data_IF_204176598851
#
_entry.id   IF_204176598851
#
_cell.length_a   1.000
_cell.length_b   1.000
_cell.length_c   1.000
_cell.angle_alpha   90.00
_cell.angle_beta   90.00
_cell.angle_gamma   90.00
#
_symmetry.space_group_name_H-M   'P 1'
#
loop_
_entity.id
_entity.type
_entity.pdbx_description
1 polymer ?
#
# COMPACT_ATOMS: atom_id res chain seq x y z
N UNK A 1 0.32 13.12 4.29
CA UNK A 1 -0.38 13.76 5.41
C UNK A 1 -0.71 12.33 6.24
N UNK A 2 -0.31 12.53 7.42
CA UNK A 2 -0.41 11.41 8.53
C UNK A 2 -1.51 10.56 8.85
N UNK A 3 -1.51 9.09 9.02
CA UNK A 3 -2.54 8.32 9.02
C UNK A 3 -2.27 7.58 10.55
N UNK A 4 -2.86 7.51 11.24
CA UNK A 4 -2.83 6.29 12.42
C UNK A 4 -3.73 5.09 12.22
N UNK A 5 -2.78 3.95 11.60
CA UNK A 5 -3.67 2.70 11.90
C UNK A 5 -3.28 1.78 12.75
N UNK A 6 -4.76 1.35 13.67
CA UNK A 6 -4.00 0.76 14.88
C UNK A 6 -2.94 0.53 15.98
N UNK A 7 -3.07 2.24 15.98
CA UNK A 7 -2.70 3.08 17.11
C UNK A 7 -1.37 3.23 17.16
N UNK A 8 -0.39 3.09 15.60
CA UNK A 8 0.88 3.55 15.19
C UNK A 8 0.83 4.19 14.37
N UNK A 9 1.18 5.35 14.39
CA UNK A 9 1.82 6.85 13.74
C UNK A 9 2.73 6.55 12.39
N UNK A 10 2.25 6.46 11.03
CA UNK A 10 2.56 5.98 10.23
C UNK A 10 2.61 7.27 8.86
N UNK A 11 3.22 7.32 8.53
CA UNK A 11 4.03 8.13 7.52
C UNK A 11 4.07 7.55 6.09
N UNK A 12 3.66 8.62 5.16
CA UNK A 12 3.44 8.44 4.18
C UNK A 12 3.87 9.12 2.93
N UNK A 13 3.96 8.50 1.67
CA UNK A 13 4.81 8.74 0.51
C UNK A 13 3.79 8.26 -0.97
N UNK A 14 2.95 9.50 -0.67
CA UNK A 14 2.11 9.55 -2.10
C UNK A 14 2.12 9.33 -3.34
N UNK A 15 3.08 10.72 -3.62
CA UNK A 15 3.67 10.57 -4.93
C UNK A 15 4.39 9.67 -5.25
N UNK A 16 5.49 8.62 -4.67
CA UNK A 16 6.41 7.53 -4.94
C UNK A 16 5.14 6.37 -5.00
N UNK A 17 4.02 5.98 -4.55
CA UNK A 17 2.86 5.49 -4.04
C UNK A 17 2.31 5.41 -5.84
N UNK A 18 1.54 6.83 -5.70
CA UNK A 18 1.37 7.18 -7.10
C UNK A 18 2.54 6.51 -8.26
N UNK A 19 3.23 6.09 -8.07
CA UNK A 19 4.25 6.10 -9.20
C UNK A 19 4.36 4.62 -9.66
N UNK A 20 4.20 4.09 -8.37
CA UNK A 20 4.54 2.58 -8.37
C UNK A 20 2.93 2.27 -8.91
N UNK A 21 1.60 2.24 -8.73
CA UNK A 21 0.93 1.89 -9.06
C UNK A 21 0.87 2.01 -10.26
N UNK A 22 0.98 3.26 -11.13
CA UNK A 22 0.99 3.36 -12.75
C UNK A 22 2.13 2.28 -13.39
N UNK A 23 3.85 2.39 -12.52
CA UNK A 23 4.27 0.96 -12.96
C UNK A 23 3.53 -0.09 -12.71
N UNK A 24 3.08 -0.68 -12.27
CA UNK A 24 2.46 -1.54 -11.70
C UNK A 24 1.25 -2.38 -12.63
N UNK A 25 0.87 -1.28 -12.90
CA UNK A 25 -0.37 -1.23 -14.51
C UNK A 25 0.20 -1.39 -15.50
N UNK A 26 1.29 -0.54 -15.88
CA UNK A 26 1.70 -0.63 -17.05
C UNK A 26 2.28 -2.01 -17.04
N UNK A 27 2.98 -2.72 -16.44
CA UNK A 27 3.98 -3.65 -16.61
C UNK A 27 2.69 -5.18 -16.88
N UNK A 28 2.07 -5.26 -15.96
CA UNK A 28 1.31 -6.06 -15.51
C UNK A 28 -0.34 -6.00 -15.36
N UNK A 29 -1.12 -5.15 -15.88
CA UNK A 29 -2.47 -5.54 -16.18
C UNK A 29 -3.05 -6.41 -16.30
N UNK A 30 -2.79 -7.26 -17.60
CA UNK A 30 -3.03 -8.20 -17.88
C UNK A 30 -3.38 -9.29 -17.23
N UNK A 31 -1.89 -9.69 -16.37
CA UNK A 31 -1.90 -10.65 -15.36
C UNK A 31 -2.55 -9.84 -14.24
N UNK A 32 -3.04 -9.01 -13.92
CA UNK A 32 -4.09 -8.42 -12.62
C UNK A 32 -5.47 -8.51 -13.08
N UNK A 33 -5.64 -8.85 -14.30
CA UNK A 33 -7.37 -8.72 -14.99
C UNK A 33 -7.63 -10.63 -15.05
N UNK A 34 -6.87 -11.12 -15.10
CA UNK A 34 -7.46 -12.47 -16.07
C UNK A 34 -7.27 -13.34 -14.55
N UNK A 35 -6.45 -13.32 -13.81
CA UNK A 35 -5.96 -14.61 -13.33
C UNK A 35 -5.69 -14.11 -11.68
N UNK A 36 -6.08 -13.36 -11.20
CA UNK A 36 -5.75 -12.42 -10.17
C UNK A 36 -7.15 -12.32 -9.05
N UNK A 37 -7.33 -13.09 -7.50
CA UNK A 37 -8.53 -12.46 -6.81
C UNK A 37 -8.19 -11.31 -6.16
N UNK A 38 -9.15 -10.50 -7.27
CA UNK A 38 -9.92 -8.92 -5.96
C UNK A 38 -9.45 -8.54 -4.44
N UNK A 39 -9.40 -7.31 -3.79
CA UNK A 39 -9.21 -6.68 -2.95
C UNK A 39 -10.64 -6.88 -2.06
N UNK A 40 -10.62 -7.39 -1.31
CA UNK A 40 -11.99 -7.50 -0.37
C UNK A 40 -11.91 -5.72 0.39
N UNK A 41 -13.40 -5.31 0.70
CA UNK A 41 -13.54 -4.45 1.20
C UNK A 41 -13.03 -4.19 2.60
N UNK A 42 -13.54 -5.16 3.38
CA UNK A 42 -12.82 -5.23 4.35
C UNK A 42 -10.77 -5.35 4.92
N UNK A 43 -10.67 -5.81 3.55
CA UNK A 43 -8.87 -5.56 3.19
C UNK A 43 -8.57 -4.06 3.48
N UNK A 44 -9.25 -3.22 2.60
CA UNK A 44 -9.16 -1.86 2.83
C UNK A 44 -8.95 -0.95 4.46
N UNK A 45 -10.04 -1.54 5.05
CA UNK A 45 -10.32 -1.06 6.13
C UNK A 45 -9.09 -1.41 7.31
N UNK A 46 -8.24 -2.32 6.76
CA UNK A 46 -6.82 -2.34 7.43
C UNK A 46 -5.86 -1.08 7.48
N UNK A 47 -6.55 -0.37 6.24
CA UNK A 47 -5.06 0.89 5.61
C UNK A 47 -5.72 2.07 5.75
N UNK A 48 -7.14 2.18 5.68
CA UNK A 48 -7.89 3.67 6.02
C UNK A 48 -9.52 3.27 6.58
N UNK A 49 -9.97 4.80 7.39
CA UNK A 49 -11.11 4.80 8.51
C UNK A 49 -12.11 3.77 7.26
N UNK A 50 -13.01 3.49 7.73
CA UNK A 50 -14.63 2.60 6.77
C UNK A 50 -14.92 4.27 5.93
N UNK A 51 -15.36 5.25 6.76
CA UNK A 51 -15.80 6.48 6.10
C UNK A 51 -14.88 6.88 4.51
N UNK A 52 -13.64 6.86 4.83
CA UNK A 52 -12.77 6.93 3.62
C UNK A 52 -12.60 5.83 2.38
N UNK A 53 -13.03 4.53 2.72
CA UNK A 53 -13.56 3.58 1.90
C UNK A 53 -14.23 3.38 1.53
N UNK A 54 -15.50 4.29 1.95
CA UNK A 54 -16.62 4.31 1.37
C UNK A 54 -16.75 5.47 0.35
N UNK A 55 -15.89 6.77 0.50
CA UNK A 55 -15.49 7.60 -0.56
C UNK A 55 -14.63 7.28 -1.46
N UNK A 56 -14.02 5.97 -1.40
CA UNK A 56 -12.81 5.43 -2.34
C UNK A 56 -13.78 4.59 -3.50
N UNK A 57 -14.65 3.48 -2.97
CA UNK A 57 -15.77 2.96 -3.17
C UNK A 57 -16.16 3.69 -4.34
N UNK A 58 -16.82 4.30 -3.91
CA UNK A 58 -17.59 5.40 -4.78
C UNK A 58 -16.98 6.28 -6.11
N UNK A 59 -15.90 6.34 -6.25
CA UNK A 59 -14.78 6.99 -7.28
C UNK A 59 -14.44 5.68 -8.49
N UNK A 60 -15.06 4.52 -7.71
CA UNK A 60 -14.41 2.88 -8.96
C UNK A 60 -15.69 3.02 -9.44
N UNK A 61 -15.50 2.30 -10.41
CA UNK A 61 -16.63 2.18 -11.45
C UNK A 61 -16.79 0.81 -11.70
N UNK A 62 -16.19 -0.24 -10.91
CA UNK A 62 -16.54 -1.44 -10.56
C UNK A 62 -16.81 -1.54 -9.25
N UNK A 63 -17.25 -0.71 -8.00
CA UNK A 63 -17.85 -0.91 -6.75
C UNK A 63 -19.21 -1.04 -6.83
N UNK A 64 -19.55 -2.27 -7.25
CA UNK A 64 -21.45 -2.52 -6.63
C UNK A 64 -21.52 -2.24 -4.94
N UNK A 65 -22.59 -2.31 -4.81
CA UNK A 65 -22.99 -2.13 -3.45
C UNK A 65 -22.49 -3.28 -2.66
N UNK A 66 -23.11 -4.23 -3.36
CA UNK A 66 -23.52 -5.67 -3.22
C UNK A 66 -22.35 -6.47 -3.50
N UNK A 67 -20.93 -6.21 -3.89
CA UNK A 67 -20.19 -7.12 -4.23
C UNK A 67 -19.03 -6.35 -3.73
N UNK A 68 -18.26 -7.15 -2.65
CA UNK A 68 -17.70 -6.86 -1.37
C UNK A 68 -16.10 -7.19 -1.92
N UNK A 69 -15.84 -7.29 -3.22
CA UNK A 69 -14.83 -7.47 -3.78
C UNK A 69 -14.11 -6.61 -4.91
N UNK A 70 -13.13 -5.61 -4.67
CA UNK A 70 -12.19 -4.80 -6.34
C UNK A 70 -11.65 -5.06 -6.45
N UNK A 71 -11.84 -5.13 -8.43
CA UNK A 71 -10.52 -5.19 -9.03
C UNK A 71 -9.18 -4.79 -8.50
N UNK A 72 -8.16 -5.01 -8.50
CA UNK A 72 -6.84 -5.16 -8.46
C UNK A 72 -6.19 -3.83 -9.55
N UNK A 73 -7.14 -3.59 -10.61
CA UNK A 73 -6.45 -2.54 -11.47
C UNK A 73 -7.09 -1.40 -11.21
N UNK A 74 -8.40 -1.32 -10.78
CA UNK A 74 -9.33 -0.15 -10.47
C UNK A 74 -9.41 0.13 -9.18
N UNK A 75 -7.99 -0.07 -8.26
CA UNK A 75 -7.48 -0.04 -7.45
C UNK A 75 -6.48 0.50 -7.91
N UNK A 76 -5.51 0.10 -8.30
CA UNK A 76 -4.14 0.78 -8.89
C UNK A 76 -4.33 1.85 -10.24
N UNK A 77 -5.65 1.61 -10.35
CA UNK A 77 -5.83 3.22 -11.80
C UNK A 77 -5.92 4.10 -10.46
N UNK A 78 -6.76 4.15 -9.72
CA UNK A 78 -7.70 5.15 -8.81
C UNK A 78 -6.26 5.97 -7.83
N UNK A 79 -5.35 4.82 -7.41
CA UNK A 79 -4.27 5.22 -7.11
C UNK A 79 -2.84 5.91 -8.10
N UNK A 80 -2.84 5.72 -9.38
CA UNK A 80 -2.10 6.32 -10.26
C UNK A 80 -2.65 7.76 -10.18
N UNK A 81 -3.98 7.93 -10.72
CA UNK A 81 -4.70 9.06 -11.02
C UNK A 81 -4.96 10.20 -9.64
N UNK A 82 -4.52 9.41 -8.44
CA UNK A 82 -4.77 10.07 -7.42
C UNK A 82 -3.81 9.92 -6.14
N UNK A 83 -3.02 11.08 -5.91
CA UNK A 83 -2.14 11.05 -4.83
C UNK A 83 -2.76 10.64 -3.59
N UNK A 84 -4.42 11.01 -3.07
CA UNK A 84 -4.68 10.86 -1.81
C UNK A 84 -5.26 9.59 -1.44
N UNK A 85 -5.56 8.82 -2.59
CA UNK A 85 -5.42 6.94 -2.49
C UNK A 85 -4.26 6.27 -2.30
N UNK A 86 -3.16 6.44 -3.65
CA UNK A 86 -2.22 5.82 -3.94
C UNK A 86 -1.60 5.04 -2.98
N UNK A 87 -1.41 5.53 -1.75
CA UNK A 87 -0.68 4.47 -0.93
C UNK A 87 -1.83 3.29 -0.22
N UNK A 88 -2.81 3.72 -0.22
CA UNK A 88 -3.88 2.62 0.84
C UNK A 88 -4.63 1.46 -0.73
N UNK A 89 -4.35 2.24 -2.00
CA UNK A 89 -4.81 1.59 -3.22
C UNK A 89 -3.54 0.53 -3.17
N UNK A 90 -2.39 1.02 -3.40
CA UNK A 90 -0.99 0.39 -3.56
C UNK A 90 -1.12 -0.77 -1.98
N UNK A 91 -1.13 -0.64 -0.74
CA UNK A 91 -0.61 -1.30 0.06
C UNK A 91 -2.15 -2.47 -0.02
N UNK A 92 -3.37 -1.76 -0.22
CA UNK A 92 -4.15 -3.03 -0.28
C UNK A 92 -3.95 -4.32 -1.54
N UNK A 93 -3.86 -3.66 -2.42
CA UNK A 93 -3.29 -4.57 -3.10
C UNK A 93 -1.77 -5.62 -3.21
N UNK A 94 -1.05 -5.01 -2.49
CA UNK A 94 0.20 -5.92 -2.23
C UNK A 94 -0.14 -6.57 -1.04
N UNK A 95 -1.09 -6.58 0.12
CA UNK A 95 -1.14 -7.01 0.74
C UNK A 95 -2.35 -8.22 0.39
N UNK A 96 -2.86 -7.89 -0.45
CA UNK A 96 -3.82 -9.26 -1.41
C UNK A 96 -2.67 -9.79 -2.16
N UNK A 97 -1.83 -9.22 -2.95
CA UNK A 97 -0.99 -10.15 -4.15
C UNK A 97 -0.18 -11.04 -2.82
N UNK A 98 0.23 -10.27 -1.94
CA UNK A 98 1.29 -11.60 -0.49
C UNK A 98 0.71 -12.26 0.04
N UNK A 99 -1.12 -12.37 0.04
CA UNK A 99 -1.75 -13.01 0.43
C UNK A 99 -2.79 -14.33 -0.07
N UNK A 100 -2.69 -14.24 -1.44
CA UNK A 100 -3.80 -15.01 -2.41
C UNK A 100 -2.34 -16.25 -2.39
N UNK A 101 -3.39 -17.32 -3.01
CA UNK A 101 -2.55 -18.58 -2.99
C UNK A 101 -2.95 -18.80 -4.84
N UNK A 102 -3.69 -18.11 -5.68
CA UNK A 102 -3.93 -18.69 -6.79
C UNK A 102 -3.12 -18.49 -7.54
N UNK A 103 -1.58 -17.52 -7.54
CA UNK A 103 -0.66 -17.68 -8.68
C UNK A 103 0.58 -17.09 -7.91
N UNK A 104 1.81 -18.00 -8.35
CA UNK A 104 3.06 -17.36 -7.36
C UNK A 104 3.15 -16.09 -7.83
N UNK A 105 3.72 -14.99 -6.63
CA UNK A 105 3.43 -13.87 -6.72
C UNK A 105 4.79 -13.33 -6.61
N UNK A 106 6.16 -13.22 -7.52
CA UNK A 106 7.33 -12.93 -6.49
C UNK A 106 7.93 -11.32 -7.02
N UNK A 107 8.38 -11.00 -5.63
CA UNK A 107 8.76 -9.56 -6.12
C UNK A 107 10.52 -9.91 -5.82
N UNK A 108 11.08 -9.06 -6.64
CA UNK A 108 12.61 -8.84 -7.37
C UNK A 108 12.97 -7.10 -6.18
N UNK A 109 13.77 -7.17 -5.30
CA UNK A 109 14.41 -6.31 -4.85
C UNK A 109 15.72 -5.85 -5.12
N UNK A 110 16.19 -4.68 -5.55
CA UNK A 110 17.72 -4.73 -5.65
C UNK A 110 17.54 -3.47 -4.11
N UNK A 111 18.99 -3.64 -3.51
CA UNK A 111 19.79 -3.06 -2.09
C UNK A 111 18.40 -3.34 -0.52
N UNK A 112 18.06 -4.75 -0.76
CA UNK A 112 17.47 -4.75 -0.06
C UNK A 112 17.66 -4.69 1.42
N UNK A 113 19.48 -4.56 1.99
CA UNK A 113 19.97 -3.75 2.75
C UNK A 113 19.67 -3.07 3.67
N UNK A 114 19.24 -1.86 2.12
CA UNK A 114 19.09 -0.07 2.94
C UNK A 114 17.80 -0.84 3.51
N UNK A 115 17.05 -1.46 3.63
CA UNK A 115 15.98 -1.23 4.78
C UNK A 115 16.12 -1.59 6.28
N UNK A 116 17.75 -2.14 6.33
CA UNK A 116 18.44 -2.07 7.75
C UNK A 116 19.49 -0.81 8.19
N UNK A 117 19.68 -0.04 6.90
CA UNK A 117 20.60 0.79 7.58
C UNK A 117 19.56 1.97 8.05
N UNK A 118 20.22 3.23 8.16
CA UNK A 118 20.04 4.43 8.67
C UNK A 118 18.90 5.19 7.41
N UNK A 119 17.73 5.09 7.90
CA UNK A 119 16.22 5.12 6.83
C UNK A 119 16.58 7.18 6.50
N UNK A 120 15.96 7.16 4.96
CA UNK A 120 16.03 8.45 4.59
C UNK A 120 15.21 9.34 4.87
N UNK A 121 13.88 8.76 5.71
CA UNK A 121 12.99 10.36 6.00
C UNK A 121 12.83 10.66 7.71
N UNK A 122 12.88 12.26 7.75
CA UNK A 122 12.63 12.22 8.74
C UNK A 122 11.55 13.18 8.93
N UNK A 123 10.73 13.62 9.69
CA UNK A 123 9.35 13.86 10.29
C UNK A 123 9.69 14.38 11.71
N UNK A 124 9.16 15.83 11.78
CA UNK A 124 9.55 16.27 13.36
C UNK A 124 7.98 14.83 14.31
N UNK A 125 6.95 14.56 14.10
CA UNK A 125 6.18 13.92 14.39
C UNK A 125 6.32 12.65 14.85
N UNK A 126 7.67 12.13 13.94
CA UNK A 126 8.35 10.70 14.99
C UNK A 126 9.53 11.30 15.97
N UNK A 127 10.59 12.54 15.30
CA UNK A 127 11.09 12.81 16.33
C UNK A 127 11.40 14.35 16.27
N UNK A 128 11.26 14.87 16.92
CA UNK A 128 10.81 16.50 17.08
C UNK A 128 12.07 17.48 16.81
N UNK A 129 13.54 16.67 16.90
CA UNK A 129 14.56 17.07 16.62
C UNK A 129 15.04 16.52 15.24
N UNK A 130 14.22 15.91 14.22
CA UNK A 130 14.50 15.44 13.24
C UNK A 130 16.12 14.86 13.09
N UNK A 131 16.40 14.11 14.69
CA UNK A 131 17.86 13.40 14.23
C UNK A 131 17.64 11.72 14.26
N UNK A 132 16.49 11.46 14.23
CA UNK A 132 16.45 10.06 14.09
C UNK A 132 15.21 10.35 12.74
N UNK A 133 15.55 8.88 11.72
CA UNK A 133 15.06 8.36 10.70
C UNK A 133 13.93 7.88 11.16
N UNK A 134 12.85 8.26 10.30
CA UNK A 134 11.64 7.17 10.39
C UNK A 134 12.16 5.27 10.08
N UNK A 135 11.45 4.71 10.74
CA UNK A 135 11.66 3.31 10.36
C UNK A 135 11.36 2.81 9.14
N UNK A 136 12.08 2.05 8.21
CA UNK A 136 10.81 1.64 6.80
C UNK A 136 9.41 0.61 7.01
N UNK A 137 9.52 -0.25 8.60
CA UNK A 137 7.91 -0.34 8.94
C UNK A 137 6.92 0.36 9.16
N UNK A 138 7.54 2.11 9.23
CA UNK A 138 6.25 2.74 9.76
C UNK A 138 6.07 3.89 8.57
N UNK A 139 6.55 3.33 7.37
CA UNK A 139 6.61 3.73 6.18
C UNK A 139 5.40 3.36 5.53
N UNK A 140 4.25 3.56 4.70
CA UNK A 140 3.33 2.78 4.26
C UNK A 140 3.51 2.49 3.33
N UNK A 141 3.93 2.64 2.41
CA UNK A 141 4.39 1.91 0.86
C UNK A 141 5.63 0.82 1.23
N UNK A 142 6.04 0.88 2.55
CA UNK A 142 7.00 -0.11 2.62
C UNK A 142 6.75 -1.31 3.37
N UNK A 143 5.82 -0.82 4.55
CA UNK A 143 5.43 -1.62 5.47
C UNK A 143 4.60 -3.13 5.13
N UNK A 144 3.54 -2.91 4.17
CA UNK A 144 2.86 -4.20 3.35
C UNK A 144 3.79 -4.88 3.09
N UNK A 145 5.10 -4.85 2.07
CA UNK A 145 5.90 -5.32 1.72
C UNK A 145 6.69 -6.00 2.66
N UNK A 146 7.40 -5.54 3.78
CA UNK A 146 8.22 -5.92 5.08
C UNK A 146 7.22 -6.66 6.18
N UNK A 147 6.00 -6.58 6.43
CA UNK A 147 5.03 -7.30 7.09
C UNK A 147 5.07 -8.67 6.37
N UNK A 148 5.10 -8.80 5.00
CA UNK A 148 4.74 -9.75 4.60
C UNK A 148 5.90 -10.77 4.33
N UNK A 149 6.74 -10.13 4.24
CA UNK A 149 8.73 -10.79 4.24
C UNK A 149 9.14 -11.27 5.76
N UNK A 150 7.87 -11.05 7.51
CA UNK A 150 7.98 -11.05 8.22
C UNK A 150 9.27 -10.37 8.72
N UNK A 151 9.83 -9.27 7.59
CA UNK A 151 11.12 -8.68 7.66
C UNK A 151 10.59 -7.62 8.97
N UNK A 152 11.01 -7.24 10.28
CA UNK A 152 11.03 -5.97 11.39
C UNK A 152 12.20 -5.95 12.09
N UNK A 153 12.36 -4.32 11.73
CA UNK A 153 13.55 -3.96 12.68
C UNK A 153 13.98 -3.97 13.66
N UNK A 154 13.47 -4.77 14.68
CA UNK A 154 14.11 -4.73 16.23
C UNK A 154 15.09 -3.77 16.45
N UNK A 155 14.32 -3.01 16.78
CA UNK A 155 15.80 -1.82 17.70
C UNK A 155 15.67 -2.31 18.95
#
# INVERSE_FOLDING_TARGET
KQEQYGGELLFDLPILAQEICGQMLQSHEHDLNDNMEGVSKSSLEKFMSADKVKKLCAKLEDADEEDDILSLTSLLKLGAESPTYSSTCYSAVIDNLMNQTTKPFTVVMDEFNCYFDHGHYFHEAYDTHANKAIPSHRITLLKPLLNAMGVQKNE
#
